data_IF_041152850133
#
_entry.id   IF_041152850133
#
_cell.length_a   1.000
_cell.length_b   1.000
_cell.length_c   1.000
_cell.angle_alpha   90.00
_cell.angle_beta   90.00
_cell.angle_gamma   90.00
#
_symmetry.space_group_name_H-M   'P 1'
#
loop_
_entity.id
_entity.type
_entity.pdbx_description
1 polymer ?
#
# COMPACT_ATOMS: atom_id res chain seq x y z
N UNK A 1 40.64 -19.98 0.55
CA UNK A 1 39.44 -19.87 0.39
C UNK A 1 38.41 -19.30 1.19
N UNK A 2 39.24 -18.58 2.17
CA UNK A 2 38.72 -17.24 2.56
C UNK A 2 38.13 -16.20 2.16
N UNK A 3 38.89 -15.93 1.17
CA UNK A 3 38.77 -14.64 -0.14
C UNK A 3 37.87 -14.47 -1.08
N UNK A 4 37.24 -16.08 -1.44
CA UNK A 4 36.29 -16.09 -2.20
C UNK A 4 34.97 -16.45 -1.38
N UNK A 5 35.01 -16.14 -0.46
CA UNK A 5 33.80 -16.34 0.51
C UNK A 5 33.38 -15.47 1.03
N UNK A 6 34.40 -14.09 1.49
CA UNK A 6 34.12 -13.33 2.27
C UNK A 6 34.70 -12.07 1.34
N UNK A 7 35.95 -11.75 0.77
CA UNK A 7 36.18 -10.64 -0.03
C UNK A 7 35.59 -10.11 -0.94
N UNK A 8 35.10 -11.34 -2.02
CA UNK A 8 34.83 -11.25 -3.25
C UNK A 8 33.29 -10.70 -3.25
N UNK A 9 32.71 -10.84 -2.08
CA UNK A 9 31.80 -10.33 -1.64
C UNK A 9 30.96 -8.94 -1.19
N UNK A 10 32.34 -8.34 -0.09
CA UNK A 10 32.47 -7.21 -0.18
C UNK A 10 32.86 -6.35 -0.98
N UNK A 11 33.60 -6.52 -1.50
CA UNK A 11 34.55 -5.77 -3.10
C UNK A 11 33.18 -5.64 -4.02
N UNK A 12 32.25 -6.65 -4.61
CA UNK A 12 31.64 -6.28 -5.31
C UNK A 12 30.39 -5.16 -4.73
N UNK A 13 30.12 -5.64 -3.34
CA UNK A 13 29.14 -4.25 -2.77
C UNK A 13 29.79 -2.85 -2.83
N UNK A 14 30.76 -3.15 -2.45
CA UNK A 14 31.75 -1.70 -2.41
C UNK A 14 31.85 -1.05 -4.28
N UNK A 15 32.54 -1.88 -4.44
CA UNK A 15 32.16 -1.20 -6.31
C UNK A 15 30.99 -0.65 -6.88
N UNK A 16 29.88 -1.49 -6.42
CA UNK A 16 28.06 -1.43 -6.73
C UNK A 16 27.78 -0.41 -5.80
N UNK A 17 28.12 -0.07 -4.93
CA UNK A 17 27.73 1.32 -3.64
C UNK A 17 28.52 2.42 -4.13
N UNK A 18 30.06 2.49 -4.56
CA UNK A 18 30.90 3.50 -4.92
C UNK A 18 30.32 3.85 -6.15
N UNK A 19 29.92 2.90 -7.57
CA UNK A 19 29.21 3.75 -8.41
C UNK A 19 27.95 3.95 -8.38
N UNK A 20 26.89 3.69 -7.57
CA UNK A 20 25.45 4.15 -7.31
C UNK A 20 25.54 5.89 -6.78
N UNK A 21 26.89 5.50 -5.78
CA UNK A 21 27.24 7.26 -5.25
C UNK A 21 27.32 8.36 -6.58
N UNK A 22 28.33 7.87 -7.60
CA UNK A 22 28.59 8.54 -8.50
C UNK A 22 27.25 8.59 -9.56
N UNK A 23 26.43 7.48 -9.73
CA UNK A 23 25.61 7.75 -10.42
C UNK A 23 24.68 8.91 -9.96
N UNK A 24 24.32 8.96 -8.62
CA UNK A 24 23.15 9.51 -8.55
C UNK A 24 23.88 10.98 -7.75
N UNK A 25 25.08 11.32 -7.94
CA UNK A 25 25.56 12.90 -7.85
C UNK A 25 26.17 13.24 -8.72
N UNK A 26 26.39 12.45 -9.50
CA UNK A 26 26.54 12.74 -10.97
C UNK A 26 26.07 13.75 -11.87
N UNK A 27 24.57 14.30 -11.98
CA UNK A 27 23.74 15.07 -12.28
C UNK A 27 23.66 14.92 -13.74
N UNK A 28 23.23 13.55 -14.17
CA UNK A 28 24.08 13.02 -15.37
C UNK A 28 22.36 13.47 -16.48
N UNK A 29 22.67 13.14 -17.56
CA UNK A 29 21.18 13.49 -18.35
C UNK A 29 20.81 12.30 -18.69
N UNK A 30 19.31 12.52 -18.61
CA UNK A 30 18.47 10.99 -18.81
C UNK A 30 19.17 10.18 -19.02
N UNK A 31 19.67 9.96 -20.46
CA UNK A 31 19.95 9.15 -21.45
C UNK A 31 21.91 8.50 -20.98
N UNK A 32 21.97 9.66 -20.37
CA UNK A 32 23.73 8.80 -20.15
C UNK A 32 23.54 7.42 -19.93
N UNK A 33 24.74 6.62 -19.92
CA UNK A 33 24.66 5.41 -19.70
C UNK A 33 24.78 5.18 -18.18
N UNK A 34 25.04 6.25 -17.08
CA UNK A 34 25.21 6.17 -15.69
C UNK A 34 23.89 6.40 -15.23
N UNK A 35 22.69 7.06 -15.34
CA UNK A 35 21.76 7.18 -15.46
C UNK A 35 20.81 5.99 -15.57
N UNK A 36 21.46 4.50 -16.45
CA UNK A 36 20.91 3.65 -16.37
C UNK A 36 21.27 2.61 -15.49
N UNK A 37 22.09 2.72 -14.76
CA UNK A 37 22.37 2.42 -13.36
C UNK A 37 21.34 2.41 -12.47
N UNK A 38 21.11 3.46 -12.23
CA UNK A 38 19.61 4.29 -11.14
C UNK A 38 18.42 3.50 -11.58
N UNK A 39 18.31 4.00 -13.00
CA UNK A 39 16.80 3.02 -13.26
C UNK A 39 16.85 1.19 -12.60
N UNK A 40 18.04 0.56 -12.90
CA UNK A 40 18.21 -0.41 -12.44
C UNK A 40 17.83 -1.19 -10.94
N UNK A 41 18.18 -0.04 -10.42
CA UNK A 41 18.13 -0.24 -8.39
C UNK A 41 16.30 -0.50 -8.27
N UNK A 42 15.42 0.30 -8.71
CA UNK A 42 14.17 0.13 -7.82
C UNK A 42 13.86 -1.76 -8.42
N UNK A 43 14.40 -2.19 -8.94
CA UNK A 43 14.16 -3.76 -9.75
C UNK A 43 14.76 -4.58 -9.31
N UNK A 44 16.23 -4.39 -8.40
CA UNK A 44 16.74 -4.79 -7.16
C UNK A 44 16.22 -4.70 -6.17
N UNK A 45 15.87 -3.65 -5.92
CA UNK A 45 14.87 -3.41 -4.27
C UNK A 45 13.78 -4.33 -4.29
N UNK A 46 12.86 -4.69 -5.10
CA UNK A 46 11.96 -5.17 -5.20
C UNK A 46 12.09 -6.63 -4.87
N UNK A 47 13.20 -7.69 -5.86
CA UNK A 47 13.58 -8.32 -5.79
C UNK A 47 14.18 -8.74 -4.38
N UNK A 48 14.89 -7.96 -3.13
CA UNK A 48 15.10 -8.11 -2.47
C UNK A 48 14.14 -8.18 -1.30
N UNK A 49 12.41 -7.14 -1.44
CA UNK A 49 11.84 -7.03 -0.26
C UNK A 49 11.01 -8.41 -0.83
N UNK A 50 10.95 -8.76 -1.97
CA UNK A 50 10.15 -10.01 -2.23
C UNK A 50 10.51 -11.22 -1.47
N UNK A 51 12.44 -11.40 -1.23
CA UNK A 51 12.47 -12.34 -0.50
C UNK A 51 12.71 -11.82 1.01
N UNK A 52 12.67 -10.26 1.47
CA UNK A 52 12.73 -10.32 2.33
C UNK A 52 10.72 -10.17 3.29
N UNK A 53 9.99 -10.53 2.32
CA UNK A 53 8.53 -10.72 3.02
C UNK A 53 8.35 -12.36 2.99
N UNK A 54 9.12 -13.29 2.21
CA UNK A 54 9.01 -14.83 2.36
C UNK A 54 9.82 -14.65 3.73
N UNK A 55 10.85 -14.35 3.57
CA UNK A 55 11.82 -14.82 4.76
C UNK A 55 11.37 -14.19 6.62
N UNK A 56 10.71 -13.18 6.39
CA UNK A 56 9.89 -13.01 7.82
C UNK A 56 8.68 -13.67 7.77
N UNK A 57 8.01 -13.82 6.91
CA UNK A 57 6.89 -14.86 6.67
C UNK A 57 7.52 -16.13 7.42
N UNK A 58 8.15 -16.97 6.66
CA UNK A 58 8.47 -18.07 7.38
C UNK A 58 9.21 -17.97 8.82
N UNK A 59 9.94 -16.89 8.98
CA UNK A 59 10.35 -16.89 9.96
C UNK A 59 9.08 -16.76 11.64
N UNK A 60 8.03 -15.92 11.19
CA UNK A 60 7.09 -15.82 11.77
C UNK A 60 6.46 -17.12 12.07
N UNK A 61 6.06 -17.86 10.69
CA UNK A 61 5.63 -19.35 10.72
C UNK A 61 6.34 -20.20 11.73
N UNK A 62 8.00 -20.49 11.48
CA UNK A 62 8.98 -21.42 12.45
C UNK A 62 8.97 -20.70 13.87
N UNK A 63 8.70 -19.51 14.07
CA UNK A 63 8.93 -19.38 15.46
C UNK A 63 7.38 -19.74 16.29
N UNK A 64 6.49 -19.38 15.70
CA UNK A 64 5.11 -20.05 16.43
C UNK A 64 4.89 -21.52 15.80
N UNK A 65 5.52 -21.62 14.65
CA UNK A 65 5.29 -23.90 14.98
C UNK A 65 6.28 -24.24 16.40
N UNK A 66 7.39 -23.62 16.36
CA UNK A 66 8.22 -24.09 17.48
C UNK A 66 7.16 -23.95 18.14
N UNK A 67 7.23 -23.01 19.09
CA UNK A 67 6.34 -22.42 20.08
C UNK A 67 4.85 -23.49 20.47
N UNK A 68 4.16 -23.87 19.07
CA UNK A 68 3.31 -24.82 19.27
C UNK A 68 3.92 -26.35 19.80
N UNK A 69 5.05 -26.42 18.85
CA UNK A 69 5.87 -28.24 19.06
C UNK A 69 6.08 -27.88 20.69
N UNK A 70 6.27 -27.00 21.12
CA UNK A 70 7.39 -27.13 22.36
C UNK A 70 6.64 -26.95 24.01
N UNK A 71 4.89 -26.51 23.23
CA UNK A 71 4.06 -26.21 24.31
C UNK A 71 4.74 -25.16 25.08
N UNK A 72 5.18 -24.27 24.89
CA UNK A 72 5.61 -22.58 25.51
C UNK A 72 4.31 -21.70 26.03
N UNK A 73 4.36 -21.63 27.16
CA UNK A 73 3.29 -20.44 28.11
C UNK A 73 2.42 -19.86 26.70
N UNK A 74 1.07 -20.08 26.61
CA UNK A 74 1.13 -19.41 25.59
C UNK A 74 0.97 -19.61 24.63
N UNK A 75 0.75 -20.88 24.12
CA UNK A 75 1.08 -21.70 22.46
C UNK A 75 0.16 -21.46 21.62
N UNK A 76 -1.13 -21.26 22.35
CA UNK A 76 -2.92 -21.08 22.08
C UNK A 76 -2.93 -19.88 21.01
N UNK A 77 -2.15 -19.02 21.40
CA UNK A 77 -2.12 -17.45 20.65
C UNK A 77 -1.54 -17.98 19.55
N UNK A 78 -0.28 -18.31 19.87
CA UNK A 78 0.22 -19.25 18.12
C UNK A 78 -0.32 -19.73 17.22
N UNK A 79 -1.26 -20.76 17.93
CA UNK A 79 -2.39 -21.43 16.93
C UNK A 79 -3.33 -20.77 16.11
N UNK A 80 -3.86 -19.79 16.84
CA UNK A 80 -4.91 -18.81 16.34
C UNK A 80 -3.91 -18.04 15.54
N UNK A 81 -2.81 -17.27 15.35
CA UNK A 81 -2.20 -16.39 14.54
C UNK A 81 -2.04 -17.44 13.37
N UNK A 82 -1.44 -18.58 13.34
CA UNK A 82 -0.98 -19.55 12.23
C UNK A 82 -2.16 -19.84 11.32
N UNK A 83 -3.51 -20.18 12.57
CA UNK A 83 -4.50 -20.51 11.16
C UNK A 83 -5.09 -19.67 10.82
N UNK A 84 -5.18 -18.24 11.16
CA UNK A 84 -5.36 -16.62 10.99
C UNK A 84 -4.36 -16.63 9.14
N UNK A 85 -2.64 -16.85 9.42
CA UNK A 85 -2.21 -16.86 8.79
C UNK A 85 -2.40 -17.60 7.09
N UNK A 86 -2.57 -18.99 7.54
CA UNK A 86 -2.79 -19.44 6.46
C UNK A 86 -3.88 -19.26 5.48
N UNK A 87 -4.95 -19.27 6.50
CA UNK A 87 -6.63 -19.17 6.01
C UNK A 87 -6.51 -17.71 5.11
N UNK A 88 -5.79 -16.46 5.43
CA UNK A 88 -5.46 -15.45 4.34
C UNK A 88 -4.34 -15.75 3.70
N UNK A 89 -3.75 -16.15 3.60
CA UNK A 89 -2.59 -16.68 2.53
C UNK A 89 -3.10 -17.53 1.27
N UNK A 90 -4.12 -18.36 1.76
CA UNK A 90 -4.89 -19.10 1.18
C UNK A 90 -5.86 -18.38 0.54
N UNK A 91 -6.94 -17.70 1.16
CA UNK A 91 -7.53 -16.51 0.22
C UNK A 91 -7.32 -15.60 -0.93
N UNK A 92 -5.86 -15.07 -0.38
CA UNK A 92 -5.22 -14.19 -1.00
C UNK A 92 -4.95 -14.95 -2.44
N UNK A 93 -4.11 -16.26 -2.38
CA UNK A 93 -3.37 -17.18 -3.37
C UNK A 93 -4.85 -17.03 -4.57
N UNK A 94 -5.53 -17.96 -4.02
CA UNK A 94 -7.23 -17.97 -4.72
C UNK A 94 -7.49 -17.54 -5.08
N UNK A 95 -8.00 -15.96 -4.69
CA UNK A 95 -8.11 -14.51 -4.97
C UNK A 95 -7.75 -14.40 -6.44
N UNK A 96 -6.07 -14.10 -6.56
CA UNK A 96 -5.48 -13.80 -7.33
C UNK A 96 -5.44 -15.01 -8.65
N UNK A 97 -5.48 -16.23 -8.12
CA UNK A 97 -5.36 -17.19 -9.29
C UNK A 97 -6.50 -16.99 -9.80
N UNK A 98 -7.60 -16.68 -9.60
CA UNK A 98 -9.17 -16.67 -9.99
C UNK A 98 -9.26 -15.60 -11.05
N UNK A 99 -8.90 -14.76 -10.80
CA UNK A 99 -8.92 -13.43 -11.82
C UNK A 99 -8.42 -14.03 -13.20
N UNK A 100 -8.00 -15.04 -13.05
CA UNK A 100 -6.90 -15.62 -14.81
C UNK A 100 -8.30 -16.02 -15.37
N UNK A 101 -9.24 -17.13 -14.50
CA UNK A 101 -10.04 -17.95 -14.88
C UNK A 101 -11.62 -17.41 -15.53
N UNK A 102 -11.56 -16.18 -14.86
CA UNK A 102 -12.92 -15.51 -15.62
C UNK A 102 -12.98 -15.05 -16.88
N UNK A 103 -11.92 -15.52 -17.39
CA UNK A 103 -11.57 -15.49 -19.07
C UNK A 103 -12.90 -16.01 -20.04
N UNK A 104 -13.62 -16.87 -19.67
CA UNK A 104 -14.50 -17.60 -19.92
C UNK A 104 -15.77 -17.10 -19.97
N UNK A 105 -16.29 -15.41 -19.92
CA UNK A 105 -17.63 -14.82 -19.98
C UNK A 105 -18.42 -15.02 -21.05
N UNK A 106 -19.55 -15.67 -20.98
CA UNK A 106 -20.15 -16.04 -22.42
C UNK A 106 -21.62 -14.73 -22.35
N UNK A 107 -21.91 -14.71 -23.28
CA UNK A 107 -23.24 -13.61 -23.83
C UNK A 107 -23.99 -14.23 -23.76
N UNK A 108 -25.20 -13.74 -22.68
CA UNK A 108 -26.43 -14.29 -22.16
C UNK A 108 -26.05 -14.54 -20.94
N UNK A 109 -24.59 -15.20 -20.09
CA UNK A 109 -24.66 -15.16 -18.73
C UNK A 109 -24.96 -14.27 -18.08
N UNK A 110 -25.29 -14.64 -16.57
CA UNK A 110 -25.07 -14.05 -16.00
C UNK A 110 -24.47 -14.12 -14.71
N UNK A 111 -24.03 -12.46 -13.90
CA UNK A 111 -23.03 -12.74 -13.23
C UNK A 111 -23.52 -11.89 -12.29
N UNK A 112 -21.91 -11.09 -11.25
CA UNK A 112 -22.22 -10.38 -10.37
C UNK A 112 -21.21 -8.92 -10.74
N UNK A 113 -21.83 -8.10 -10.88
CA UNK A 113 -20.65 -6.80 -11.33
C UNK A 113 -20.21 -6.18 -9.94
N UNK A 114 -19.35 -5.68 -9.82
CA UNK A 114 -19.17 -5.33 -8.62
C UNK A 114 -18.79 -3.25 -8.85
N UNK A 115 -19.62 -2.86 -7.96
CA UNK A 115 -19.43 -1.67 -8.22
C UNK A 115 -18.14 -0.32 -8.21
N UNK A 116 -18.10 0.87 -8.45
CA UNK A 116 -17.24 1.50 -8.57
C UNK A 116 -16.74 1.72 -7.32
N UNK A 117 -17.35 1.67 -6.27
CA UNK A 117 -16.87 1.60 -5.08
C UNK A 117 -16.37 0.50 -4.18
N UNK A 118 -16.51 -0.77 -5.18
CA UNK A 118 -15.58 -1.96 -4.70
C UNK A 118 -16.79 -2.57 -3.34
N UNK A 119 -17.81 -2.50 -3.11
CA UNK A 119 -18.46 -2.34 -1.95
C UNK A 119 -19.91 -3.19 -1.82
N UNK A 120 -20.42 -3.16 -3.30
CA UNK A 120 -21.75 -3.74 -3.72
C UNK A 120 -21.47 -4.68 -4.39
N UNK A 121 -22.11 -5.49 -4.52
CA UNK A 121 -22.68 -6.51 -6.08
C UNK A 121 -24.34 -6.00 -6.82
N UNK A 122 -23.80 -5.61 -8.02
CA UNK A 122 -25.38 -5.81 -8.84
C UNK A 122 -25.58 -6.92 -9.44
N UNK A 123 -26.64 -7.49 -9.75
CA UNK A 123 -26.52 -8.40 -10.60
C UNK A 123 -26.84 -8.12 -12.22
N UNK A 124 -26.01 -9.05 -13.14
CA UNK A 124 -26.14 -8.09 -14.56
C UNK A 124 -25.95 -9.49 -15.50
N UNK A 125 -26.46 -9.20 -16.66
CA UNK A 125 -26.73 -10.11 -17.65
C UNK A 125 -25.54 -9.37 -18.54
N UNK A 126 -24.87 -10.51 -19.53
CA UNK A 126 -23.78 -9.66 -20.52
C UNK A 126 -24.49 -10.13 -21.84
N UNK A 127 -24.36 -8.57 -22.29
CA UNK A 127 -25.14 -8.71 -23.80
C UNK A 127 -24.02 -8.53 -24.62
N UNK A 128 -22.87 -7.99 -24.43
CA UNK A 128 -21.87 -7.80 -25.14
C UNK A 128 -20.55 -7.56 -25.08
N UNK A 129 -19.60 -8.28 -25.64
CA UNK A 129 -18.05 -8.23 -24.90
C UNK A 129 -17.49 -7.68 -26.44
N UNK A 130 -16.67 -6.48 -25.98
CA UNK A 130 -16.01 -5.87 -27.03
C UNK A 130 -14.74 -6.05 -27.01
N UNK A 131 -13.71 -6.64 -27.81
CA UNK A 131 -12.63 -7.09 -28.08
C UNK A 131 -11.54 -6.02 -28.80
N UNK A 132 -10.46 -5.42 -28.44
CA UNK A 132 -9.59 -4.91 -28.10
C UNK A 132 -9.25 -5.25 -29.77
N UNK A 133 -9.09 -4.38 -31.15
CA UNK A 133 -8.39 -4.21 -31.97
C UNK A 133 -6.80 -4.29 -31.85
N UNK A 134 -6.31 -5.76 -31.73
CA UNK A 134 -4.96 -5.52 -31.58
C UNK A 134 -3.66 -5.13 -32.87
N UNK A 135 -4.42 -5.00 -33.58
CA UNK A 135 -3.64 -4.78 -34.74
C UNK A 135 -3.70 -3.24 -34.91
N UNK A 136 -4.75 -2.37 -34.62
CA UNK A 136 -5.12 -0.79 -34.11
C UNK A 136 -3.90 -0.67 -33.10
N UNK A 137 -4.05 -1.32 -31.89
CA UNK A 137 -3.44 -0.91 -30.91
C UNK A 137 -1.76 -0.88 -31.20
N UNK A 138 -1.84 -2.34 -31.69
CA UNK A 138 -0.12 -2.53 -32.15
C UNK A 138 0.46 -0.98 -32.99
N UNK A 139 -0.14 -0.79 -34.06
CA UNK A 139 -0.03 0.06 -34.14
C UNK A 139 -0.15 1.76 -34.13
N UNK A 140 -0.64 2.06 -32.98
CA UNK A 140 -1.03 2.99 -31.99
C UNK A 140 0.73 2.84 -31.03
N UNK A 141 0.80 2.16 -30.92
CA UNK A 141 2.17 2.18 -29.91
C UNK A 141 3.34 2.31 -30.73
N UNK A 142 3.60 1.81 -32.07
CA UNK A 142 4.63 2.01 -33.10
C UNK A 142 4.27 3.10 -33.61
N UNK A 143 3.29 3.82 -33.42
CA UNK A 143 3.50 5.32 -33.67
C UNK A 143 3.37 6.34 -32.77
N UNK A 144 3.33 6.04 -31.24
CA UNK A 144 3.55 6.19 -30.00
C UNK A 144 5.52 6.43 -29.87
N UNK A 145 6.11 5.78 -30.57
CA UNK A 145 7.81 5.72 -30.38
C UNK A 145 8.41 5.28 -29.80
N UNK A 146 7.67 5.94 -27.97
CA UNK A 146 8.71 5.63 -27.05
C UNK A 146 9.45 4.29 -26.99
N UNK A 147 10.65 4.26 -26.01
CA UNK A 147 11.42 2.75 -25.91
C UNK A 147 9.88 1.84 -25.36
N UNK A 148 9.28 2.20 -24.39
CA UNK A 148 7.96 1.58 -23.11
C UNK A 148 7.03 0.93 -24.39
N UNK A 149 6.47 1.89 -25.38
CA UNK A 149 5.15 1.55 -26.29
C UNK A 149 6.13 0.41 -27.10
N UNK A 150 7.11 0.52 -27.50
CA UNK A 150 8.12 0.22 -29.10
C UNK A 150 8.22 -1.93 -28.32
N UNK A 151 8.96 -2.20 -26.79
CA UNK A 151 8.80 -3.05 -25.76
C UNK A 151 7.51 -3.93 -25.97
N UNK A 152 6.60 -2.67 -25.31
CA UNK A 152 5.11 -3.24 -25.34
C UNK A 152 4.52 -4.12 -26.86
N UNK A 153 4.59 -3.78 -27.70
CA UNK A 153 4.04 -3.55 -28.89
C UNK A 153 4.61 -4.68 -29.66
N UNK A 154 5.81 -5.17 -29.11
CA UNK A 154 6.79 -6.64 -29.34
C UNK A 154 6.28 -7.95 -28.97
N UNK A 155 5.82 -7.43 -27.48
CA UNK A 155 5.27 -8.32 -26.57
C UNK A 155 3.76 -9.22 -26.88
N UNK A 156 3.38 -8.18 -27.70
CA UNK A 156 1.92 -8.25 -27.87
C UNK A 156 1.26 -9.43 -29.01
N UNK A 157 0.58 -10.76 -28.27
CA UNK A 157 0.35 -11.59 -29.05
C UNK A 157 -0.85 -11.24 -29.97
N UNK A 158 -0.93 -11.13 -31.33
CA UNK A 158 -1.40 -10.94 -32.12
C UNK A 158 -2.91 -12.14 -31.86
N UNK A 159 -2.34 -13.38 -32.07
CA UNK A 159 -3.66 -13.92 -31.95
C UNK A 159 -4.50 -14.37 -30.40
N UNK A 160 -4.11 -13.02 -29.39
CA UNK A 160 -4.80 -13.12 -28.08
C UNK A 160 -5.86 -12.45 -28.30
N UNK A 161 -7.19 -13.54 -27.84
CA UNK A 161 -8.30 -11.91 -27.91
C UNK A 161 -8.52 -11.27 -26.51
N UNK A 162 -7.70 -10.12 -26.61
CA UNK A 162 -7.79 -9.05 -25.43
C UNK A 162 -9.12 -8.51 -25.48
N UNK A 163 -10.31 -8.95 -23.80
CA UNK A 163 -11.21 -8.34 -23.51
C UNK A 163 -11.54 -6.54 -23.26
N UNK A 164 -11.84 -5.79 -24.43
CA UNK A 164 -11.27 -4.44 -23.77
C UNK A 164 -12.45 -4.14 -22.83
N UNK A 165 -13.82 -4.28 -23.49
CA UNK A 165 -15.03 -3.43 -22.16
C UNK A 165 -16.29 -4.75 -22.37
N UNK A 166 -17.22 -4.76 -21.66
CA UNK A 166 -18.39 -5.83 -21.65
C UNK A 166 -19.21 -4.95 -21.23
N UNK A 167 -20.48 -5.16 -22.21
CA UNK A 167 -21.85 -4.62 -21.96
C UNK A 167 -22.71 -5.41 -21.33
N UNK A 168 -23.16 -4.52 -20.03
CA UNK A 168 -23.94 -5.35 -19.38
C UNK A 168 -25.39 -4.79 -18.86
N UNK A 169 -26.62 -5.63 -18.61
CA UNK A 169 -27.67 -5.11 -18.39
C UNK A 169 -28.24 -5.40 -16.76
N UNK A 170 -28.15 -4.58 -15.93
CA UNK A 170 -28.19 -4.53 -14.46
C UNK A 170 -30.13 -5.57 -14.69
N UNK A 171 -29.80 -6.56 -13.47
CA UNK A 171 -31.29 -7.02 -13.40
C UNK A 171 -31.79 -6.35 -11.84
N UNK A 172 -33.00 -6.86 -11.67
CA UNK A 172 -33.61 -6.47 -10.76
C UNK A 172 -33.68 -7.57 -10.16
N UNK A 173 -34.32 -8.16 -8.54
CA UNK A 173 -34.19 -8.97 -8.05
C UNK A 173 -35.25 -10.42 -8.48
N UNK A 174 -36.11 -9.77 -9.55
CA UNK A 174 -37.11 -11.03 -10.62
C UNK A 174 -36.44 -11.17 -11.85
N UNK A 175 -35.29 -10.43 -11.64
CA UNK A 175 -34.47 -11.17 -13.33
C UNK A 175 -34.97 -10.61 -14.42
N UNK A 176 -35.63 -9.44 -14.19
CA UNK A 176 -36.18 -8.45 -15.41
C UNK A 176 -34.63 -7.14 -15.59
N UNK A 177 -34.44 -7.13 -16.99
CA UNK A 177 -33.70 -5.64 -17.23
C UNK A 177 -34.27 -4.22 -16.41
N UNK A 178 -33.00 -4.20 -15.72
CA UNK A 178 -33.65 -2.92 -14.94
C UNK A 178 -33.78 -1.58 -16.02
N UNK A 179 -35.06 -0.90 -15.85
CA UNK A 179 -34.86 0.50 -17.01
C UNK A 179 -34.54 1.32 -16.15
N UNK A 180 -33.42 2.37 -17.03
CA UNK A 180 -32.88 3.51 -16.50
C UNK A 180 -34.19 4.89 -17.38
N UNK A 181 -34.57 5.91 -16.88
CA UNK A 181 -35.39 6.77 -17.77
C UNK A 181 -34.28 7.91 -18.29
N UNK A 182 -33.70 8.15 -19.76
CA UNK A 182 -33.47 8.98 -19.55
C UNK A 182 -33.83 10.24 -20.75
N UNK A 183 -33.34 11.36 -20.72
CA UNK A 183 -33.63 12.59 -21.20
C UNK A 183 -32.71 12.75 -22.63
N UNK A 184 -34.08 12.18 -23.83
CA UNK A 184 -33.40 12.14 -25.08
C UNK A 184 -33.22 13.95 -25.35
N UNK A 185 -32.40 13.89 -26.70
CA UNK A 185 -32.14 15.47 -26.93
C UNK A 185 -33.21 16.10 -26.98
N UNK A 186 -34.51 16.10 -27.11
CA UNK A 186 -35.40 16.86 -27.27
C UNK A 186 -36.48 16.67 -25.92
N UNK A 187 -35.36 16.51 -24.92
CA UNK A 187 -36.01 16.89 -23.42
C UNK A 187 -37.06 16.02 -22.88
N UNK A 188 -37.62 14.89 -23.58
CA UNK A 188 -38.39 13.77 -23.41
C UNK A 188 -37.93 12.75 -22.60
N UNK A 189 -38.68 12.28 -21.37
CA UNK A 189 -38.17 11.41 -20.69
C UNK A 189 -38.31 10.02 -21.85
N UNK A 190 -37.41 9.25 -21.61
CA UNK A 190 -37.74 7.15 -22.21
C UNK A 190 -36.85 6.67 -21.04
N UNK A 191 -37.99 5.19 -21.03
CA UNK A 191 -37.31 4.43 -20.31
C UNK A 191 -36.38 3.25 -21.10
N UNK A 192 -35.26 3.42 -20.98
CA UNK A 192 -34.49 3.17 -21.79
C UNK A 192 -33.38 1.84 -21.06
N UNK A 193 -33.34 0.33 -21.32
CA UNK A 193 -32.44 -0.56 -20.40
C UNK A 193 -31.29 -0.09 -20.03
N UNK A 194 -31.11 -0.37 -18.55
CA UNK A 194 -29.62 -0.14 -17.72
C UNK A 194 -28.48 -0.51 -18.30
N UNK A 195 -27.62 -0.19 -19.42
CA UNK A 195 -26.86 -0.78 -19.80
C UNK A 195 -25.36 0.01 -19.81
N UNK A 196 -24.67 -0.49 -19.12
CA UNK A 196 -23.05 0.04 -18.82
C UNK A 196 -21.92 -0.94 -19.73
N UNK A 197 -21.06 -0.12 -20.10
CA UNK A 197 -20.16 -0.94 -20.44
C UNK A 197 -18.60 -0.67 -19.16
N UNK A 198 -18.51 -1.82 -18.69
CA UNK A 198 -17.86 -2.59 -17.80
C UNK A 198 -16.70 -3.28 -17.53
N UNK A 199 -15.59 -2.73 -17.33
CA UNK A 199 -14.46 -3.77 -17.38
C UNK A 199 -14.40 -5.34 -17.27
N UNK A 200 -13.17 -5.98 -17.81
CA UNK A 200 -13.71 -7.56 -17.30
C UNK A 200 -13.44 -7.86 -15.74
N UNK A 201 -12.46 -6.96 -15.28
CA UNK A 201 -12.28 -7.01 -13.74
C UNK A 201 -13.45 -7.12 -12.76
N UNK A 202 -14.34 -5.82 -12.96
CA UNK A 202 -15.48 -6.02 -12.08
C UNK A 202 -16.67 -6.98 -12.49
N UNK A 203 -16.19 -8.07 -13.37
CA UNK A 203 -17.38 -8.99 -13.30
C UNK A 203 -17.16 -10.23 -12.58
N UNK A 204 -17.49 -10.51 -11.58
CA UNK A 204 -17.48 -11.60 -11.15
C UNK A 204 -18.52 -12.86 -10.92
N UNK A 205 -17.77 -14.21 -11.08
CA UNK A 205 -18.46 -15.31 -10.99
C UNK A 205 -19.28 -15.88 -9.62
N UNK A 206 -19.86 -16.50 -9.19
CA UNK A 206 -20.49 -17.13 -7.68
C UNK A 206 -19.34 -17.21 -7.16
N UNK A 207 -18.29 -18.04 -7.41
CA UNK A 207 -16.86 -18.06 -6.41
C UNK A 207 -16.22 -16.66 -6.45
N UNK A 208 -16.11 -15.70 -7.35
CA UNK A 208 -15.42 -14.61 -7.47
C UNK A 208 -15.88 -14.09 -6.31
N UNK A 209 -17.58 -13.76 -6.52
CA UNK A 209 -18.33 -12.81 -5.04
C UNK A 209 -17.98 -13.56 -3.98
N UNK A 210 -18.05 -14.64 -3.52
CA UNK A 210 -17.62 -15.67 -2.29
C UNK A 210 -16.61 -15.67 -1.81
N UNK A 211 -15.24 -15.30 -2.34
CA UNK A 211 -13.98 -15.12 -2.42
C UNK A 211 -13.74 -13.47 -1.87
N UNK A 212 -14.32 -12.61 -2.82
CA UNK A 212 -14.35 -10.95 -2.11
C UNK A 212 -14.61 -10.62 -0.93
N UNK A 213 -16.09 -11.19 -0.78
CA UNK A 213 -17.15 -11.25 0.67
C UNK A 213 -16.19 -11.61 1.79
N UNK A 214 -15.65 -12.72 1.61
CA UNK A 214 -14.92 -13.39 2.98
C UNK A 214 -13.79 -12.89 3.24
N UNK A 215 -12.79 -12.39 2.12
CA UNK A 215 -11.58 -10.93 2.47
C UNK A 215 -11.85 -10.29 3.03
N UNK A 216 -13.29 -9.23 2.77
CA UNK A 216 -13.88 -8.01 3.10
C UNK A 216 -14.18 -7.99 4.77
N UNK A 217 -15.12 -9.72 5.04
CA UNK A 217 -15.33 -9.94 6.09
C UNK A 217 -13.95 -10.01 7.13
N UNK A 218 -12.89 -11.05 6.45
CA UNK A 218 -12.10 -10.87 7.63
C UNK A 218 -11.09 -9.40 7.89
N UNK A 219 -11.20 -8.88 6.37
CA UNK A 219 -10.23 -7.53 6.78
C UNK A 219 -10.93 -6.75 8.22
N UNK A 220 -12.48 -6.29 7.88
CA UNK A 220 -13.46 -5.76 8.45
C UNK A 220 -13.45 -6.24 9.89
N UNK A 221 -14.26 -7.17 9.76
CA UNK A 221 -14.47 -7.69 10.90
C UNK A 221 -12.85 -8.04 12.40
N UNK A 222 -12.39 -8.89 11.50
CA UNK A 222 -11.39 -9.32 12.21
C UNK A 222 -9.69 -8.26 12.42
N UNK A 223 -9.46 -7.89 10.94
CA UNK A 223 -8.45 -7.11 11.17
C UNK A 223 -8.22 -5.77 11.82
N UNK A 224 -9.13 -4.96 10.69
CA UNK A 224 -9.74 -3.42 11.81
C UNK A 224 -9.65 -3.19 13.15
N UNK A 225 -10.85 -4.30 13.34
CA UNK A 225 -11.32 -3.98 14.71
C UNK A 225 -10.11 -4.53 15.59
N UNK A 226 -9.23 -5.53 15.36
CA UNK A 226 -8.01 -6.13 16.25
C UNK A 226 -7.24 -4.87 16.24
N UNK A 227 -6.77 -4.05 15.08
CA UNK A 227 -6.64 -2.52 14.98
C UNK A 227 -6.60 -1.50 15.75
N UNK A 228 -7.97 -1.72 15.61
CA UNK A 228 -8.68 -0.57 16.40
C UNK A 228 -8.21 -0.52 18.32
N UNK A 229 -8.59 -2.18 18.41
CA UNK A 229 -8.02 -2.48 19.80
C UNK A 229 -6.64 -2.32 20.03
N UNK A 230 -5.84 -2.65 19.25
CA UNK A 230 -4.42 -1.89 19.52
C UNK A 230 -4.16 -0.91 19.96
N UNK A 231 -4.62 -0.07 18.79
CA UNK A 231 -4.64 1.53 19.23
C UNK A 231 -5.32 1.91 20.43
N UNK A 232 -6.35 1.48 20.79
CA UNK A 232 -6.98 2.08 22.15
C UNK A 232 -6.04 1.54 23.29
N UNK A 233 -5.75 0.43 23.74
CA UNK A 233 -4.28 -0.13 24.32
C UNK A 233 -3.43 0.55 24.48
N UNK A 234 -2.65 0.99 23.28
CA UNK A 234 -1.82 1.90 22.99
C UNK A 234 -1.77 2.97 23.36
N UNK A 235 -3.22 3.80 23.34
CA UNK A 235 -3.41 5.15 23.49
C UNK A 235 -3.47 5.02 25.52
N UNK A 236 -3.80 4.07 25.98
CA UNK A 236 -3.97 4.13 27.31
C UNK A 236 -2.74 4.55 27.94
N UNK A 237 -2.01 3.49 27.53
CA UNK A 237 -0.21 3.08 27.30
C UNK A 237 0.26 4.48 27.45
N UNK A 238 0.33 5.13 26.21
CA UNK A 238 0.90 6.25 25.98
C UNK A 238 0.25 7.29 27.13
N UNK A 239 -0.86 7.71 27.58
CA UNK A 239 -1.37 8.82 27.93
C UNK A 239 -0.78 8.53 29.34
N UNK A 240 -0.93 7.05 29.84
CA UNK A 240 -0.20 6.58 31.40
C UNK A 240 1.58 6.95 31.64
N UNK A 241 1.96 6.27 30.25
CA UNK A 241 3.33 6.38 30.09
C UNK A 241 3.77 8.16 30.67
N UNK A 242 3.11 8.98 29.23
CA UNK A 242 3.35 10.17 29.58
C UNK A 242 3.07 10.70 30.59
N UNK A 243 2.06 10.30 31.76
CA UNK A 243 1.60 10.83 33.28
C UNK A 243 2.87 10.33 34.42
N UNK A 244 3.36 9.30 33.56
CA UNK A 244 4.46 9.48 34.48
C UNK A 244 5.74 9.72 34.12
N UNK A 245 6.16 9.65 32.90
CA UNK A 245 7.26 10.40 32.86
C UNK A 245 7.37 11.98 32.16
N UNK A 246 6.36 12.44 32.69
CA UNK A 246 6.16 14.11 32.67
C UNK A 246 5.43 14.75 33.93
N UNK A 247 5.87 13.95 35.12
CA UNK A 247 6.13 14.47 36.66
C UNK A 247 7.05 15.55 35.97
N UNK A 248 5.92 16.82 36.27
CA UNK A 248 6.88 18.14 35.86
C UNK A 248 8.14 18.49 36.86
N UNK A 249 9.18 17.93 36.30
CA UNK A 249 10.48 18.02 37.13
C UNK A 249 11.30 18.81 36.27
N UNK A 250 11.13 19.27 34.97
CA UNK A 250 11.93 20.38 34.34
C UNK A 250 11.24 21.69 33.89
N UNK A 251 11.84 22.16 33.08
CA UNK A 251 10.80 23.48 32.30
C UNK A 251 11.06 22.86 30.83
N UNK A 252 12.10 22.11 30.51
CA UNK A 252 11.76 21.48 29.16
C UNK A 252 10.39 20.48 29.08
N UNK A 253 10.43 19.60 29.97
CA UNK A 253 9.30 18.53 29.42
C UNK A 253 8.41 19.01 29.51
N UNK A 254 7.82 20.22 30.45
CA UNK A 254 6.58 20.91 30.44
C UNK A 254 6.00 21.92 29.22
N UNK A 255 7.06 22.01 28.56
CA UNK A 255 7.09 22.76 27.11
C UNK A 255 6.80 21.76 25.74
N UNK A 256 7.67 20.34 25.69
CA UNK A 256 7.09 19.48 25.34
C UNK A 256 5.86 18.99 25.47
N UNK A 257 5.62 18.64 27.00
CA UNK A 257 3.87 18.00 26.91
C UNK A 257 2.77 18.84 26.70
N UNK A 258 3.35 20.67 26.99
CA UNK A 258 2.16 21.38 26.26
C UNK A 258 1.92 21.46 24.49
N UNK A 259 3.40 21.34 24.26
CA UNK A 259 3.45 21.43 22.36
C UNK A 259 2.89 19.82 22.19
N UNK A 260 2.81 18.92 22.89
CA UNK A 260 2.25 17.55 22.76
C UNK A 260 0.83 18.01 22.49
N UNK A 261 0.54 18.16 23.62
CA UNK A 261 -1.05 18.35 23.71
C UNK A 261 -2.22 19.32 22.90
N UNK A 262 -1.23 20.38 22.48
CA UNK A 262 -2.05 20.86 21.21
C UNK A 262 -1.94 20.68 20.87
N UNK A 263 -1.05 19.55 19.57
CA UNK A 263 -1.16 18.86 18.64
C UNK A 263 -2.16 18.02 18.73
N UNK A 264 -2.45 17.54 20.09
CA UNK A 264 -3.81 16.22 20.00
C UNK A 264 -4.36 16.59 20.14
N UNK A 265 -4.92 18.37 20.42
CA UNK A 265 -5.90 19.11 20.58
C UNK A 265 -6.71 19.33 18.91
N UNK A 266 -5.69 19.35 18.02
CA UNK A 266 -5.84 19.98 16.72
C UNK A 266 -5.97 18.79 15.92
N UNK A 267 -5.93 17.46 15.91
CA UNK A 267 -6.19 16.74 15.34
C UNK A 267 -7.51 15.82 15.58
N UNK A 268 -8.56 16.34 16.87
CA UNK A 268 -9.88 15.63 16.97
C UNK A 268 -10.79 16.59 16.12
N UNK A 269 -11.78 15.73 15.51
CA UNK A 269 -12.78 16.06 14.08
C UNK A 269 -13.58 17.54 15.22
N UNK A 270 -13.18 17.54 16.56
CA UNK A 270 -14.37 18.37 16.84
C UNK A 270 -13.11 19.94 17.33
N UNK A 271 -11.89 20.13 16.71
CA UNK A 271 -11.26 21.07 16.83
C UNK A 271 -11.69 21.98 16.21
N UNK A 272 -12.27 22.29 15.02
CA UNK A 272 -13.19 23.01 14.06
C UNK A 272 -13.79 23.47 15.08
N UNK A 273 -15.06 23.18 15.84
CA UNK A 273 -16.37 23.48 16.78
C UNK A 273 -15.58 24.16 17.95
N UNK A 274 -14.43 23.67 18.58
CA UNK A 274 -14.05 24.95 19.75
C UNK A 274 -13.37 25.48 19.49
N UNK A 275 -12.53 25.44 18.13
CA UNK A 275 -11.68 26.88 17.74
C UNK A 275 -12.73 28.08 17.05
N UNK A 276 -14.09 27.75 16.73
CA UNK A 276 -15.06 28.17 16.64
C UNK A 276 -15.82 28.95 17.57
N UNK A 277 -15.64 28.26 19.04
CA UNK A 277 -16.06 28.53 20.10
C UNK A 277 -14.85 29.80 21.01
N UNK A 278 -13.68 29.64 21.07
CA UNK A 278 -12.59 30.32 21.24
C UNK A 278 -12.43 31.55 20.81
N UNK A 279 -12.77 31.84 18.95
CA UNK A 279 -12.82 33.14 18.41
C UNK A 279 -13.75 34.10 18.41
N UNK A 280 -14.87 33.49 19.53
CA UNK A 280 -15.73 34.26 19.96
C UNK A 280 -15.52 35.13 21.30
N UNK A 281 -14.16 35.27 21.64
CA UNK A 281 -13.40 35.90 22.79
C UNK A 281 -12.57 37.15 21.80
N UNK A 282 -13.11 38.44 22.60
CA UNK A 282 -12.64 39.55 21.91
C UNK A 282 -11.15 39.67 21.76
N UNK A 283 -10.08 40.68 21.31
CA UNK A 283 -8.77 40.14 20.67
C UNK A 283 -8.29 39.75 21.22
N UNK A 284 -7.67 38.26 21.68
CA UNK A 284 -7.00 37.09 21.72
C UNK A 284 -7.87 36.04 20.36
N UNK A 285 -9.06 35.85 20.64
CA UNK A 285 -10.02 34.54 19.78
C UNK A 285 -9.41 34.08 18.68
N UNK A 286 -8.62 35.19 17.84
CA UNK A 286 -8.67 35.21 16.49
C UNK A 286 -6.75 34.66 16.00
N UNK A 287 -5.72 34.57 17.25
CA UNK A 287 -4.50 33.73 17.68
C UNK A 287 -4.63 32.48 18.13
N UNK A 288 -5.87 32.20 18.93
CA UNK A 288 -6.15 30.91 19.58
C UNK A 288 -6.72 29.83 18.74
N UNK A 289 -6.70 29.65 17.67
CA UNK A 289 -6.92 28.94 16.74
C UNK A 289 -6.04 27.64 17.11
N UNK A 290 -6.22 26.39 17.54
CA UNK A 290 -5.74 25.23 17.49
C UNK A 290 -5.45 24.95 16.36
N UNK A 291 -5.77 24.84 15.13
CA UNK A 291 -5.57 24.31 14.30
C UNK A 291 -4.45 25.10 13.72
N UNK A 292 -4.60 26.43 13.33
CA UNK A 292 -3.32 26.97 12.95
C UNK A 292 -2.22 26.94 13.76
N UNK A 293 -2.20 26.85 15.28
CA UNK A 293 -1.30 26.62 15.72
C UNK A 293 -0.67 25.52 15.98
N UNK A 294 -1.62 24.09 15.58
CA UNK A 294 -0.60 22.87 15.49
C UNK A 294 -0.14 22.78 13.52
N UNK A 295 -0.79 23.42 12.66
CA UNK A 295 -0.47 23.04 11.37
C UNK A 295 0.99 23.98 11.30
N UNK A 296 1.23 25.24 11.85
CA UNK A 296 1.97 25.64 12.09
C UNK A 296 3.80 24.90 12.56
N UNK A 297 3.51 23.96 13.97
CA UNK A 297 4.18 23.55 14.41
C UNK A 297 4.51 22.36 14.08
N UNK A 298 3.59 21.46 12.78
CA UNK A 298 3.90 20.24 11.87
C UNK A 298 4.58 21.08 11.26
N UNK A 299 4.48 22.45 10.43
CA UNK A 299 4.86 22.35 9.17
C UNK A 299 6.82 23.14 9.32
N UNK A 300 6.73 24.08 10.34
CA UNK A 300 8.03 24.82 10.59
C UNK A 300 9.10 23.72 11.66
N UNK A 301 9.03 23.63 12.75
CA UNK A 301 9.53 23.04 13.70
C UNK A 301 9.88 21.29 13.58
N UNK A 302 8.20 21.22 13.41
CA UNK A 302 8.49 19.39 13.08
C UNK A 302 8.84 18.61 12.06
N UNK A 303 9.04 19.82 10.95
CA UNK A 303 10.11 19.52 9.65
C UNK A 303 11.31 19.70 9.72
N UNK A 304 11.62 20.95 10.38
CA UNK A 304 13.08 20.82 10.58
C UNK A 304 13.83 19.58 11.07
N UNK A 305 12.98 19.35 12.08
CA UNK A 305 13.31 18.21 13.51
C UNK A 305 13.46 17.12 12.32
N UNK A 306 12.22 16.87 11.92
CA UNK A 306 12.82 15.37 10.84
C UNK A 306 13.78 15.43 9.86
N UNK A 307 13.81 16.63 9.19
CA UNK A 307 15.27 16.95 8.36
C UNK A 307 16.54 16.74 9.10
N UNK A 308 16.71 16.97 9.76
CA UNK A 308 17.76 16.95 11.05
C UNK A 308 17.93 15.08 11.63
N UNK A 309 16.89 15.30 12.23
CA UNK A 309 17.02 13.39 12.05
C UNK A 309 16.98 12.15 11.05
N UNK A 310 17.08 12.79 10.08
CA UNK A 310 17.03 12.11 8.64
C UNK A 310 18.51 12.10 8.27
N UNK A 311 18.64 13.66 8.58
CA UNK A 311 20.28 13.96 7.54
C UNK A 311 21.34 13.49 8.93
N UNK A 312 21.13 12.58 10.28
CA UNK A 312 21.82 12.26 11.22
C UNK A 312 21.86 10.65 10.76
N UNK A 313 20.64 10.29 10.85
CA UNK A 313 20.66 8.80 10.22
C UNK A 313 21.18 8.42 9.58
N UNK A 314 21.10 9.25 7.87
CA UNK A 314 22.15 8.45 6.89
C UNK A 314 23.39 8.86 7.16
N UNK A 315 23.71 10.09 7.85
CA UNK A 315 25.29 10.32 8.17
C UNK A 315 26.01 9.13 8.74
N UNK A 316 24.86 8.71 10.25
CA UNK A 316 25.18 7.94 11.20
C UNK A 316 25.39 6.05 10.40
N UNK A 317 24.46 6.29 9.34
CA UNK A 317 23.81 4.98 8.86
C UNK A 317 25.89 4.07 7.46
N UNK A 318 25.69 5.94 6.98
CA UNK A 318 27.13 6.19 6.39
C UNK A 318 28.66 5.93 6.92
N UNK A 319 28.69 6.37 8.14
CA UNK A 319 29.81 6.03 9.11
C UNK A 319 29.57 4.48 9.43
N UNK A 320 28.64 3.67 10.14
CA UNK A 320 28.58 2.80 10.52
C UNK A 320 29.59 1.79 8.96
N UNK A 321 28.95 1.91 7.95
CA UNK A 321 29.26 1.13 6.23
C UNK A 321 30.61 1.39 6.35
N UNK A 322 30.79 2.35 6.28
CA UNK A 322 32.18 2.73 6.14
C UNK A 322 33.15 2.43 7.61
N UNK A 323 32.85 2.35 8.69
CA UNK A 323 33.48 0.89 9.84
C UNK A 323 33.37 0.08 9.41
N UNK A 324 32.69 -0.71 8.85
CA UNK A 324 32.69 -2.00 8.73
C UNK A 324 33.52 -2.77 7.37
N UNK A 325 33.06 -1.28 6.24
CA UNK A 325 33.88 -1.02 5.44
C UNK A 325 35.82 -1.41 5.29
N UNK A 326 36.09 -0.63 5.71
CA UNK A 326 37.52 -0.87 6.99
C UNK A 326 38.13 -1.45 7.68
N UNK A 327 36.89 -2.50 8.39
CA UNK A 327 37.13 -3.36 9.15
C UNK A 327 37.69 -3.29 10.74
N UNK A 328 37.07 -1.69 10.89
CA UNK A 328 37.31 -1.12 12.27
C UNK A 328 36.30 -1.83 13.08
N UNK A 329 34.68 -2.30 12.14
CA UNK A 329 33.66 -2.98 13.42
C UNK A 329 33.33 -4.20 12.55
N UNK A 330 34.61 -5.62 13.55
CA UNK A 330 34.30 -6.57 13.13
C UNK A 330 32.59 -7.36 13.30
N UNK A 331 32.01 -6.96 14.12
CA UNK A 331 30.48 -7.30 14.62
C UNK A 331 29.87 -8.63 13.90
N UNK A 332 30.16 -8.50 12.57
CA UNK A 332 29.57 -9.47 11.50
C UNK A 332 30.18 -11.26 11.29
N UNK A 333 31.90 -10.58 11.72
CA UNK A 333 32.59 -12.02 11.58
C UNK A 333 32.60 -12.60 12.95
N UNK A 334 31.57 -12.08 13.94
CA UNK A 334 31.86 -12.79 15.61
C UNK A 334 33.35 -12.69 16.36
N UNK A 335 33.72 -11.38 16.20
CA UNK A 335 34.89 -10.61 17.03
C UNK A 335 33.83 -9.96 18.01
N UNK A 336 34.48 -10.42 19.10
CA UNK A 336 33.69 -9.29 20.52
C UNK A 336 34.85 -8.13 20.31
N UNK A 337 34.02 -7.00 20.08
CA UNK A 337 34.25 -5.69 20.12
C UNK A 337 32.68 -4.82 20.65
#
# INVERSE_FOLDING_TARGET
>A
MLFIKRTLPLFVTFVVGTLMIIAFFSGASPDSPIKRIESTLPRWTQIVMAFTMVLGSLNLVLINLRKVNRKVPGYGYSIVLLVGFFAMAIAGLFAGSWRIAEKNIKVGGVYRCLDQSGRSFSKVMVIGIDYLDLEAEKAALLKAGDPASLETAAGLDMNAKVVDRIRVAYLDKDDKVLKRTVKDEKGREKEVDYIEAVTSDRIKGICGVLMHDSQRILYKGVFANAQATMFSLLAFFVASASFRAFRIKSKESALLMLSAFIVMLGNIPLANTVSMWLMKIPVIGKFLDIVTIKEWLLAYPSSAAQTAIIIGATLGSMTASLKILLGIERSHLGGEG
#
